data_IF_945689976083
#
_entry.id   IF_945689976083
#
_cell.length_a   1.000
_cell.length_b   1.000
_cell.length_c   1.000
_cell.angle_alpha   90.00
_cell.angle_beta   90.00
_cell.angle_gamma   90.00
#
_symmetry.space_group_name_H-M   'P 1'
#
loop_
_entity.id
_entity.type
_entity.pdbx_description
1 polymer ?
#
# COMPACT_ATOMS: atom_id res chain seq x y z
N UNK A 1 37.21 4.92 50.85
CA UNK A 1 36.28 4.07 50.44
C UNK A 1 35.29 4.23 49.15
N UNK A 2 35.37 4.05 48.14
CA UNK A 2 35.56 4.76 46.98
C UNK A 2 34.03 5.18 45.92
N UNK A 3 33.73 6.18 45.80
CA UNK A 3 31.95 6.53 45.19
C UNK A 3 31.88 5.79 43.99
N UNK A 4 31.21 5.38 44.02
CA UNK A 4 30.21 4.58 42.64
C UNK A 4 29.56 5.35 41.82
N UNK A 5 30.27 5.93 40.52
CA UNK A 5 30.04 6.68 39.29
C UNK A 5 29.33 5.78 38.51
N UNK A 6 27.81 6.64 39.07
CA UNK A 6 26.93 5.77 37.31
C UNK A 6 26.87 6.46 36.50
N UNK A 7 27.46 5.23 35.49
CA UNK A 7 27.37 5.50 34.01
C UNK A 7 26.55 5.48 33.40
N UNK A 8 25.61 6.44 33.47
CA UNK A 8 24.40 5.99 32.19
C UNK A 8 24.67 5.93 30.70
N UNK A 9 24.48 4.75 30.50
CA UNK A 9 24.68 4.46 29.14
C UNK A 9 23.92 5.76 27.80
N UNK A 10 24.76 6.40 27.10
CA UNK A 10 24.38 6.88 25.53
C UNK A 10 24.00 6.29 24.78
N UNK A 11 23.55 4.95 24.41
CA UNK A 11 22.92 4.53 23.16
C UNK A 11 21.42 4.45 22.72
N UNK A 12 21.45 5.84 21.94
CA UNK A 12 20.12 5.83 21.43
C UNK A 12 19.93 6.79 20.15
N UNK A 13 21.52 7.07 19.67
CA UNK A 13 21.77 7.50 18.27
C UNK A 13 21.84 6.92 17.11
N UNK A 14 21.07 5.20 16.80
CA UNK A 14 21.56 4.92 15.55
C UNK A 14 20.16 4.75 15.08
N UNK A 15 19.50 5.40 14.34
CA UNK A 15 18.12 5.36 13.41
C UNK A 15 17.32 6.54 12.99
N UNK A 16 18.33 7.39 12.13
CA UNK A 16 18.25 8.81 11.61
C UNK A 16 18.45 8.79 10.52
N UNK A 17 17.64 7.58 9.77
CA UNK A 17 17.95 7.57 7.91
C UNK A 17 17.60 6.54 7.35
N UNK A 18 16.39 6.08 7.97
CA UNK A 18 15.44 5.05 7.16
C UNK A 18 14.31 5.80 6.89
N UNK A 19 13.67 4.50 5.54
CA UNK A 19 12.26 4.83 5.43
C UNK A 19 11.20 5.18 6.29
N UNK A 20 10.60 5.70 6.76
CA UNK A 20 9.53 6.01 7.65
C UNK A 20 8.46 4.77 8.42
N UNK A 21 8.46 3.82 6.81
CA UNK A 21 7.52 2.52 6.77
C UNK A 21 8.46 1.94 7.59
N UNK A 22 9.53 1.76 7.97
CA UNK A 22 10.48 0.87 8.36
C UNK A 22 10.73 0.43 9.71
N UNK A 23 10.19 1.60 10.54
CA UNK A 23 9.64 2.01 11.75
C UNK A 23 8.66 0.43 12.18
N UNK A 24 8.53 -0.48 13.33
CA UNK A 24 7.71 -1.20 14.00
C UNK A 24 6.31 -0.10 14.29
N UNK A 25 5.94 0.64 14.79
CA UNK A 25 5.00 1.30 14.94
C UNK A 25 4.07 1.58 13.48
N UNK A 26 4.76 1.63 12.42
CA UNK A 26 4.27 2.39 11.43
C UNK A 26 4.03 0.79 10.34
N UNK A 27 5.01 -0.30 11.04
CA UNK A 27 4.13 -1.54 10.54
C UNK A 27 2.66 -2.10 11.14
N UNK A 28 2.32 -1.74 12.12
CA UNK A 28 1.74 -2.18 12.94
C UNK A 28 0.37 -0.96 12.56
N UNK A 29 0.53 0.36 12.49
CA UNK A 29 -0.31 1.28 11.53
C UNK A 29 -0.82 0.80 10.26
N UNK A 30 0.42 0.27 9.27
CA UNK A 30 -0.25 -0.05 8.49
C UNK A 30 -0.61 -1.48 8.19
N UNK A 31 -0.89 -2.28 9.04
CA UNK A 31 -1.62 -3.63 9.27
C UNK A 31 -3.01 -2.87 9.57
N UNK A 32 -2.94 -2.49 11.07
CA UNK A 32 -4.30 -1.54 11.06
C UNK A 32 -5.43 -0.65 10.06
N UNK A 33 -4.52 0.19 9.40
CA UNK A 33 -5.40 0.86 8.32
C UNK A 33 -5.99 0.16 7.40
N UNK A 34 -5.14 -0.93 6.86
CA UNK A 34 -5.19 -2.19 6.50
C UNK A 34 -6.87 -3.08 6.56
N UNK A 35 -6.17 -3.03 7.86
CA UNK A 35 -7.69 -4.00 8.46
C UNK A 35 -9.12 -2.82 8.34
N UNK A 36 -9.13 -1.42 8.89
CA UNK A 36 -10.01 -0.57 8.51
C UNK A 36 -10.62 -0.19 7.03
N UNK A 37 -9.73 -0.34 5.94
CA UNK A 37 -9.78 -0.21 4.55
C UNK A 37 -11.07 -1.89 4.21
N UNK A 38 -10.50 -2.95 4.83
CA UNK A 38 -11.54 -3.86 4.74
C UNK A 38 -12.76 -3.77 5.48
N UNK A 39 -12.89 -3.51 6.59
CA UNK A 39 -14.08 -3.16 7.33
C UNK A 39 -15.03 -2.20 7.11
N UNK A 40 -14.31 -0.59 6.21
CA UNK A 40 -14.80 0.14 5.34
C UNK A 40 -15.79 -0.82 3.85
N UNK A 41 -15.39 -1.42 3.88
CA UNK A 41 -15.28 -2.09 2.31
C UNK A 41 -16.84 -2.64 2.25
N UNK A 42 -16.83 -3.59 3.71
CA UNK A 42 -17.54 -3.96 3.96
C UNK A 42 -19.17 -3.74 4.34
N UNK A 43 -19.21 -2.71 5.34
CA UNK A 43 -20.11 -1.73 5.69
C UNK A 43 -20.29 -1.07 4.35
N UNK A 44 -19.91 -1.27 3.21
CA UNK A 44 -20.86 -0.99 2.00
C UNK A 44 -21.53 0.27 1.40
N UNK A 45 -20.51 1.12 0.89
CA UNK A 45 -21.07 2.45 0.77
C UNK A 45 -20.37 3.22 -0.61
N UNK A 46 -19.36 2.88 -1.10
CA UNK A 46 -18.48 3.62 -1.96
C UNK A 46 -17.40 2.50 -3.04
N UNK A 47 -17.92 1.80 -3.64
CA UNK A 47 -17.74 0.84 -4.59
C UNK A 47 -17.18 1.44 -5.40
N UNK A 48 -15.98 1.80 -6.39
CA UNK A 48 -15.97 1.95 -7.67
C UNK A 48 -15.91 1.08 -8.62
N UNK A 49 -16.58 1.59 -9.86
CA UNK A 49 -17.07 0.91 -11.02
C UNK A 49 -16.39 1.34 -12.23
N UNK A 50 -15.06 2.08 -11.83
CA UNK A 50 -14.30 2.48 -13.18
C UNK A 50 -12.63 2.96 -12.47
N UNK A 51 -11.81 2.86 -13.22
CA UNK A 51 -10.51 2.69 -12.43
C UNK A 51 -10.36 4.39 -12.45
N UNK A 52 -9.55 5.15 -11.17
CA UNK A 52 -9.35 6.83 -11.42
C UNK A 52 -8.14 6.71 -12.68
N UNK A 53 -7.94 7.65 -13.51
CA UNK A 53 -7.19 8.01 -14.34
C UNK A 53 -5.63 7.74 -14.03
N UNK A 54 -5.27 8.64 -12.51
CA UNK A 54 -4.67 9.00 -12.16
C UNK A 54 -3.53 6.86 -11.79
N UNK A 55 -4.29 5.70 -11.69
CA UNK A 55 -3.90 4.75 -11.65
C UNK A 55 -2.74 4.11 -13.21
N UNK A 56 -3.08 4.77 -13.47
CA UNK A 56 -2.57 4.75 -15.40
C UNK A 56 -0.79 4.97 -14.85
N UNK A 57 0.47 4.50 -15.09
CA UNK A 57 1.63 4.82 -14.86
C UNK A 57 1.91 4.30 -13.42
N UNK A 58 2.99 4.97 -13.07
CA UNK A 58 3.65 4.36 -11.59
C UNK A 58 3.27 4.90 -10.63
N UNK A 59 2.59 4.20 -9.94
CA UNK A 59 1.94 3.92 -8.69
C UNK A 59 1.79 3.54 -7.25
N UNK A 60 1.83 3.52 -6.04
CA UNK A 60 2.31 2.91 -4.93
C UNK A 60 1.41 1.94 -4.97
N UNK A 61 1.99 0.14 -4.66
CA UNK A 61 1.49 -0.31 -4.33
C UNK A 61 1.86 -1.14 -2.86
N UNK A 62 1.30 -1.67 -2.14
CA UNK A 62 1.72 -2.70 -1.15
C UNK A 62 0.85 -3.66 -0.91
N UNK A 63 1.18 -4.92 -0.79
CA UNK A 63 0.86 -6.23 0.46
C UNK A 63 0.73 -5.94 1.73
N UNK A 64 -0.44 -5.96 2.44
CA UNK A 64 -0.48 -6.13 3.59
C UNK A 64 0.79 -6.81 4.80
N UNK A 65 1.36 -6.23 5.18
CA UNK A 65 2.72 -6.43 5.55
C UNK A 65 3.71 -6.16 5.45
N UNK A 66 3.94 -5.91 4.27
CA UNK A 66 5.41 -5.30 3.41
C UNK A 66 4.82 -3.67 3.32
N UNK A 67 6.29 -3.65 2.56
CA UNK A 67 6.38 -2.15 3.03
C UNK A 67 6.03 -1.47 1.27
N UNK A 68 5.83 0.02 1.00
CA UNK A 68 4.83 0.19 -0.19
C UNK A 68 6.48 0.23 -1.29
N UNK A 69 5.57 -0.29 -2.28
CA UNK A 69 6.79 -0.15 -3.95
C UNK A 69 6.11 0.22 -4.88
N UNK A 70 6.88 0.71 -5.71
CA UNK A 70 6.53 1.71 -7.19
C UNK A 70 5.67 0.53 -8.17
N UNK A 71 4.56 0.26 -8.36
CA UNK A 71 4.06 -0.39 -9.41
C UNK A 71 3.61 -0.22 -10.32
N UNK A 72 3.22 -0.83 -11.18
CA UNK A 72 3.04 0.17 -12.99
C UNK A 72 1.87 -0.17 -13.36
N UNK A 73 0.42 0.71 -13.25
CA UNK A 73 -1.03 0.71 -13.69
C UNK A 73 -0.45 0.90 -15.14
N UNK A 74 -1.77 -0.12 -16.12
CA UNK A 74 -1.94 -0.02 -17.05
C UNK A 74 -3.04 -0.28 -17.79
N UNK A 75 -3.67 -0.66 -18.95
CA UNK A 75 -4.88 -0.77 -19.23
C UNK A 75 -4.43 -2.03 -20.15
N UNK A 76 -5.32 -3.18 -19.72
CA UNK A 76 -5.41 -4.34 -20.26
C UNK A 76 -6.45 -5.11 -21.33
N UNK A 77 -6.69 -6.10 -21.51
CA UNK A 77 -7.70 -6.73 -22.11
C UNK A 77 -9.16 -7.13 -21.41
N UNK A 78 -8.56 -7.25 -20.00
CA UNK A 78 -10.18 -7.40 -18.94
C UNK A 78 -10.31 -6.75 -18.12
N UNK A 79 -9.84 -5.16 -18.21
CA UNK A 79 -9.78 -3.64 -17.69
C UNK A 79 -8.50 -3.66 -17.17
N UNK A 80 -7.98 -2.73 -16.20
CA UNK A 80 -7.03 -2.09 -15.46
C UNK A 80 -5.90 -3.42 -14.60
N UNK A 81 -4.82 -3.11 -15.67
CA UNK A 81 -3.87 -3.76 -15.25
C UNK A 81 -3.09 -3.33 -14.51
N UNK A 82 -2.30 -3.98 -13.03
CA UNK A 82 -1.23 -3.85 -12.07
C UNK A 82 -0.06 -4.28 -12.37
N UNK A 83 0.52 -3.99 -12.65
CA UNK A 83 2.23 -4.90 -12.52
C UNK A 83 2.80 -4.65 -11.14
N UNK A 84 2.91 -5.82 -10.67
CA UNK A 84 3.88 -5.64 -8.62
C UNK A 84 4.93 -6.64 -8.70
N UNK A 85 6.16 -5.83 -8.85
CA UNK A 85 7.39 -6.41 -8.74
C UNK A 85 8.36 -5.87 -7.51
N UNK A 86 7.29 -6.67 -6.04
CA UNK A 86 7.50 -6.52 -4.71
C UNK A 86 7.30 -7.72 -3.82
N UNK A 87 7.78 -7.92 -2.66
CA UNK A 87 7.62 -9.11 -1.87
C UNK A 87 6.21 -9.40 -1.32
N UNK A 88 6.11 -10.27 -1.47
CA UNK A 88 4.62 -11.14 -0.68
C UNK A 88 3.49 -10.55 -1.52
N UNK A 89 3.58 -11.13 -2.28
CA UNK A 89 2.48 -11.16 -3.77
C UNK A 89 2.01 -13.12 -3.50
N UNK A 90 0.76 -13.04 -3.22
CA UNK A 90 0.13 -13.59 -2.90
C UNK A 90 0.08 -14.91 -3.84
N UNK A 91 -0.49 -16.06 -3.92
CA UNK A 91 0.15 -17.15 -5.31
C UNK A 91 -1.42 -17.58 -4.79
N UNK A 92 -2.33 -17.22 -4.69
CA UNK A 92 -3.85 -17.27 -4.44
C UNK A 92 -4.21 -18.02 -3.25
N UNK A 93 -5.14 -17.72 -2.44
CA UNK A 93 -6.21 -16.57 -2.94
C UNK A 93 -5.45 -15.01 -2.23
N UNK A 94 -6.07 -14.19 -3.31
CA UNK A 94 -5.72 -13.18 -2.73
C UNK A 94 -6.40 -11.84 -4.11
N UNK A 95 -6.45 -10.61 -3.81
CA UNK A 95 -6.94 -9.38 -4.58
C UNK A 95 -6.24 -8.38 -4.18
N UNK A 96 -6.58 -7.19 -5.32
CA UNK A 96 -6.17 -5.97 -4.81
C UNK A 96 -7.40 -5.15 -4.65
N UNK A 97 -7.23 -3.52 -4.18
CA UNK A 97 -7.96 -2.70 -3.79
C UNK A 97 -6.90 -1.62 -4.12
N UNK A 98 -7.94 -1.06 -5.36
CA UNK A 98 -7.93 0.77 -5.60
C UNK A 98 -8.55 0.88 -4.91
N UNK A 99 -8.07 2.54 -3.82
CA UNK A 99 -8.31 3.47 -2.94
C UNK A 99 -8.16 4.94 -3.23
N UNK A 100 -9.16 5.40 -3.14
CA UNK A 100 -9.89 6.63 -3.53
C UNK A 100 -9.89 7.30 -2.33
N UNK A 101 -9.58 8.83 -2.09
CA UNK A 101 -9.95 9.56 -0.69
C UNK A 101 -11.30 9.91 -1.38
N UNK A 102 -12.43 9.81 -0.32
CA UNK A 102 -13.89 9.73 -0.60
C UNK A 102 -14.30 11.43 -0.78
N UNK A 103 -13.19 11.67 0.38
CA UNK A 103 -13.29 13.61 0.46
C UNK A 103 -12.98 14.31 -0.87
N UNK A 104 -12.01 14.00 -1.31
CA UNK A 104 -10.91 14.52 -2.60
C UNK A 104 -11.23 13.85 -3.68
N UNK A 105 -11.40 12.89 -4.32
CA UNK A 105 -11.71 11.84 -5.17
C UNK A 105 -10.09 11.96 -5.64
N UNK A 106 -9.11 11.94 -5.00
CA UNK A 106 -7.77 11.26 -4.83
C UNK A 106 -7.47 10.08 -4.82
N UNK A 107 -6.68 9.77 -6.03
CA UNK A 107 -5.85 8.09 -6.03
C UNK A 107 -4.92 8.07 -5.48
N UNK A 108 -4.72 6.95 -3.88
CA UNK A 108 -3.75 6.93 -3.10
C UNK A 108 -3.23 5.83 -3.12
N UNK A 109 -3.24 5.00 -4.35
CA UNK A 109 -2.71 3.92 -4.05
C UNK A 109 -3.60 2.20 -4.23
N UNK A 110 -2.87 1.19 -4.67
CA UNK A 110 -3.24 -0.09 -4.24
C UNK A 110 -3.03 -1.01 -3.36
N UNK A 111 -3.47 -1.45 -2.56
CA UNK A 111 -3.72 -2.36 -1.35
C UNK A 111 -3.54 -4.07 -1.83
N UNK A 112 -2.74 -4.75 -1.26
CA UNK A 112 -2.63 -6.10 -2.24
C UNK A 112 -3.30 -6.90 -0.73
N UNK A 113 -3.72 -7.67 -0.80
CA UNK A 113 -4.19 -8.73 0.39
C UNK A 113 -4.04 -10.43 0.13
N UNK A 114 -3.53 -11.08 0.89
CA UNK A 114 -2.95 -12.28 0.62
C UNK A 114 -4.62 -13.30 1.29
N UNK A 115 -5.67 -13.08 0.81
CA UNK A 115 -7.13 -13.32 1.86
C UNK A 115 -8.28 -13.44 0.54
N UNK A 116 -9.45 -14.36 0.44
CA UNK A 116 -10.14 -14.46 -0.25
C UNK A 116 -10.52 -13.27 -0.42
N UNK A 117 -11.49 -12.86 -1.88
CA UNK A 117 -11.68 -12.01 -2.24
C UNK A 117 -12.94 -11.49 -1.96
N UNK A 118 -13.73 -10.25 -2.23
CA UNK A 118 -14.74 -9.70 -1.90
C UNK A 118 -15.89 -10.47 -2.92
N UNK A 119 -17.14 -10.58 -2.61
CA UNK A 119 -17.58 -11.69 -3.51
C UNK A 119 -19.15 -10.46 -3.72
N UNK A 120 -19.07 -10.29 -4.90
CA UNK A 120 -20.69 -8.88 -5.39
C UNK A 120 -19.88 -8.04 -5.85
N UNK A 121 -18.35 -7.47 -6.36
CA UNK A 121 -17.63 -6.36 -6.09
C UNK A 121 -17.71 -6.21 -7.74
N UNK A 122 -17.75 -5.18 -8.15
CA UNK A 122 -17.03 -4.77 -9.37
C UNK A 122 -15.94 -5.19 -9.76
N UNK A 123 -15.44 -6.12 -10.84
CA UNK A 123 -13.70 -6.45 -11.17
C UNK A 123 -13.72 -5.54 -11.85
N UNK A 124 -12.50 -4.92 -11.51
CA UNK A 124 -11.75 -3.61 -12.29
C UNK A 124 -10.79 -4.36 -13.21
N UNK A 125 -10.34 -5.51 -13.01
CA UNK A 125 -8.87 -6.01 -13.83
C UNK A 125 -8.47 -6.49 -12.88
N UNK A 126 -6.65 -6.52 -12.90
CA UNK A 126 -6.00 -7.43 -12.16
C UNK A 126 -4.86 -6.81 -12.03
N UNK A 127 -4.00 -7.66 -10.89
CA UNK A 127 -2.79 -7.29 -10.36
C UNK A 127 -1.96 -8.83 -10.47
N UNK A 128 -0.86 -8.51 -11.14
CA UNK A 128 0.21 -9.61 -11.45
C UNK A 128 1.72 -9.23 -10.90
N UNK A 129 2.37 -10.33 -10.77
CA UNK A 129 3.87 -10.33 -10.51
C UNK A 129 4.81 -11.08 -11.50
N UNK A 130 3.74 -11.29 -12.67
CA UNK A 130 4.09 -11.98 -14.08
C UNK A 130 4.05 -13.37 -14.33
N UNK A 131 3.70 -13.49 -12.61
CA UNK A 131 3.54 -15.12 -12.74
C UNK A 131 2.72 -15.42 -12.22
N UNK A 132 1.62 -14.87 -11.57
CA UNK A 132 0.47 -14.82 -11.01
C UNK A 132 -0.25 -13.83 -11.08
N UNK A 133 -1.75 -13.76 -10.96
CA UNK A 133 -2.88 -12.69 -11.27
C UNK A 133 -3.72 -12.91 -10.36
N UNK A 134 -4.06 -11.75 -9.39
CA UNK A 134 -5.20 -11.76 -8.73
C UNK A 134 -6.28 -10.33 -9.04
N UNK A 135 -7.51 -10.27 -8.72
CA UNK A 135 -8.58 -9.34 -9.28
C UNK A 135 -8.49 -8.84 -8.97
N UNK A 136 -8.65 -7.17 -9.37
CA UNK A 136 -8.37 -6.02 -8.62
C UNK A 136 -9.99 -5.12 -8.75
N UNK A 137 -10.28 -5.11 -7.92
CA UNK A 137 -11.33 -4.12 -7.02
C UNK A 137 -11.02 -2.34 -6.62
N UNK A 138 -11.70 -1.67 -6.49
CA UNK A 138 -11.73 -0.59 -6.27
C UNK A 138 -12.79 -0.13 -4.93
N UNK A 139 -12.35 0.85 -3.98
CA UNK A 139 -13.42 1.37 -2.97
C UNK A 139 -12.43 2.99 -2.55
N UNK A 140 -13.61 3.91 -2.53
CA UNK A 140 -13.65 4.93 -1.69
C UNK A 140 -13.44 4.79 -0.57
N UNK A 141 -12.34 5.54 0.53
CA UNK A 141 -12.24 5.26 1.57
C UNK A 141 -12.30 6.42 2.49
N UNK A 142 -12.18 6.72 4.05
CA UNK A 142 -12.19 7.62 4.41
C UNK A 142 -11.05 7.67 5.02
N UNK A 143 -10.36 8.75 3.97
CA UNK A 143 -8.49 8.65 4.49
C UNK A 143 -8.01 8.24 5.72
N UNK A 144 -8.64 9.31 6.19
CA UNK A 144 -8.02 9.59 8.07
C UNK A 144 -8.69 8.42 9.22
N UNK A 145 -9.47 7.86 8.54
CA UNK A 145 -9.31 6.64 9.04
C UNK A 145 -8.15 4.95 8.93
N UNK A 146 -7.72 5.22 7.87
CA UNK A 146 -6.72 4.30 7.66
C UNK A 146 -5.60 4.48 7.29
N UNK A 147 -5.38 5.87 7.61
CA UNK A 147 -4.34 6.46 7.15
C UNK A 147 -3.93 7.58 8.33
N UNK A 148 -2.56 7.87 8.92
CA UNK A 148 -2.46 8.98 9.99
C UNK A 148 -0.86 9.74 9.23
N UNK A 149 -0.51 11.00 9.47
CA UNK A 149 0.42 11.52 8.66
C UNK A 149 1.87 11.22 9.47
N UNK A 150 1.69 10.55 10.57
CA UNK A 150 2.99 9.89 10.94
C UNK A 150 3.07 8.41 10.83
N UNK A 151 2.75 7.34 10.35
CA UNK A 151 2.57 6.48 9.36
C UNK A 151 1.50 6.31 8.80
N UNK A 152 1.96 7.10 7.15
CA UNK A 152 0.93 7.01 6.08
C UNK A 152 0.88 5.57 5.74
N UNK A 153 -0.29 5.22 5.29
CA UNK A 153 -0.51 4.03 4.81
C UNK A 153 0.29 3.82 3.53
N UNK A 154 0.73 4.15 2.84
CA UNK A 154 1.51 4.36 1.67
C UNK A 154 2.33 5.33 1.75
N UNK A 155 3.61 4.53 1.80
CA UNK A 155 5.07 5.47 1.75
C UNK A 155 5.49 6.00 0.63
N UNK A 156 6.50 6.99 1.24
CA UNK A 156 7.22 7.73 0.12
C UNK A 156 7.53 7.12 -1.25
N UNK A 157 7.40 6.86 -2.46
CA UNK A 157 7.95 6.56 -3.46
C UNK A 157 9.38 7.04 -3.49
N UNK A 158 10.53 6.40 -3.47
CA UNK A 158 11.57 6.42 -3.90
C UNK A 158 11.71 6.11 -5.51
N UNK A 159 11.00 7.89 -6.22
CA UNK A 159 11.82 7.96 -7.64
C UNK A 159 12.41 8.15 -8.39
N UNK A 160 14.04 8.44 -7.63
CA UNK A 160 15.22 8.12 -7.92
C UNK A 160 15.63 7.07 -8.43
N UNK A 161 15.08 6.27 -8.62
CA UNK A 161 15.76 5.40 -9.79
C UNK A 161 15.39 5.58 -11.31
N UNK A 162 14.22 6.33 -11.58
CA UNK A 162 13.64 6.38 -13.26
C UNK A 162 14.46 7.37 -14.17
N UNK A 163 15.09 8.25 -13.62
CA UNK A 163 16.24 9.07 -14.17
C UNK A 163 17.74 8.35 -14.64
N UNK A 164 18.23 7.01 -14.68
CA UNK A 164 19.21 6.75 -15.70
C UNK A 164 19.02 6.26 -16.61
N UNK A 165 18.91 6.38 -17.63
CA UNK A 165 19.36 6.05 -19.07
C UNK A 165 18.93 6.80 -20.15
N UNK A 166 19.28 8.03 -20.21
CA UNK A 166 19.18 8.24 -21.90
C UNK A 166 20.49 8.49 -22.64
N UNK A 167 20.72 8.03 -23.84
CA UNK A 167 22.00 7.84 -24.35
C UNK A 167 23.18 9.10 -24.43
#
# INVERSE_FOLDING_TARGET
MTRKMLLVPVLAWACSGGNPENRASCGFAGMAGATMALEQLRVGSKVLTEVPDAFLGTVPARVVGYGTVPALGSEGPDGALLAYDGPGFPRLPGFGLIMVEDSADTFKGVLIYDTEPPRGLPLLGGVTDGSYTVPLYGMRVSWGAVSTPRCPLFGPMDTTGVMTEGP
#
